data_IF_267336015044
#
_entry.id   IF_267336015044
#
_cell.length_a   1.000
_cell.length_b   1.000
_cell.length_c   1.000
_cell.angle_alpha   90.00
_cell.angle_beta   90.00
_cell.angle_gamma   90.00
#
_symmetry.space_group_name_H-M   'P 1'
#
loop_
_entity.id
_entity.type
_entity.pdbx_description
1 polymer ?
#
# COMPACT_ATOMS: atom_id res chain seq x y z
N UNK A 1 -5.07 18.73 5.25
CA UNK A 1 -6.19 17.17 4.98
C UNK A 1 -5.73 16.21 4.98
N UNK A 2 -6.04 15.00 5.83
CA UNK A 2 -5.39 13.62 5.76
C UNK A 2 -5.16 13.30 4.52
N UNK A 3 -3.82 12.38 4.80
CA UNK A 3 -3.86 11.69 3.46
C UNK A 3 -4.22 10.15 2.59
N UNK A 4 -4.24 10.05 2.05
CA UNK A 4 -5.29 8.64 1.53
C UNK A 4 -3.91 7.82 1.25
N UNK A 5 -4.45 5.93 1.42
CA UNK A 5 -3.14 5.16 1.02
C UNK A 5 -2.78 5.05 -0.07
N UNK A 6 -2.64 5.74 -0.96
CA UNK A 6 -2.24 5.46 -2.10
C UNK A 6 -1.11 6.90 -2.28
N UNK A 7 -2.10 8.22 -1.26
CA UNK A 7 -0.75 9.31 -1.16
C UNK A 7 0.56 8.54 -0.47
N UNK A 8 0.49 8.32 0.81
CA UNK A 8 0.73 7.79 1.39
C UNK A 8 2.17 6.62 0.65
N UNK A 9 1.76 5.82 -0.06
CA UNK A 9 2.62 5.23 -0.97
C UNK A 9 3.50 6.37 -1.78
N UNK A 10 3.04 7.06 -2.57
CA UNK A 10 3.65 8.09 -3.56
C UNK A 10 4.52 8.72 -2.94
N UNK A 11 4.16 9.04 -1.16
CA UNK A 11 5.26 10.33 -0.30
C UNK A 11 5.76 9.52 0.64
N UNK A 12 5.97 7.62 0.33
CA UNK A 12 6.70 6.81 1.49
C UNK A 12 7.76 7.79 2.03
N UNK A 13 8.88 8.66 0.86
CA UNK A 13 10.27 8.94 1.33
C UNK A 13 10.10 10.52 1.89
N UNK A 14 8.90 10.96 1.93
CA UNK A 14 8.55 12.41 2.94
C UNK A 14 8.28 12.05 4.18
N UNK A 15 8.42 13.41 4.73
CA UNK A 15 8.28 13.47 6.26
C UNK A 15 7.19 13.32 6.71
N UNK A 16 6.95 12.38 7.85
CA UNK A 16 5.33 12.14 8.40
C UNK A 16 5.08 13.15 9.61
N UNK A 17 4.04 13.71 9.52
CA UNK A 17 3.48 15.05 10.16
C UNK A 17 1.90 14.34 10.43
N UNK A 18 1.86 14.70 12.01
CA UNK A 18 0.18 14.49 11.89
C UNK A 18 -0.79 15.62 11.55
N UNK A 19 -1.84 14.97 10.92
CA UNK A 19 -2.89 15.66 10.18
C UNK A 19 -3.53 16.52 11.30
N UNK A 20 -3.84 15.88 12.03
CA UNK A 20 -4.93 16.14 13.35
C UNK A 20 -3.98 15.78 14.68
N UNK A 21 -5.02 16.35 15.92
CA UNK A 21 -4.61 15.61 16.83
C UNK A 21 -4.85 14.56 16.93
N UNK A 22 -3.61 13.60 17.83
CA UNK A 22 -3.90 12.23 17.65
C UNK A 22 -3.81 11.39 19.55
N UNK A 23 -4.74 10.58 19.57
CA UNK A 23 -4.09 10.16 20.94
C UNK A 23 -3.24 9.21 20.84
N UNK A 24 -2.09 9.08 22.08
CA UNK A 24 -0.90 8.00 22.01
C UNK A 24 -1.82 6.60 22.70
N UNK A 25 -0.83 5.84 22.13
CA UNK A 25 -1.17 4.00 21.93
C UNK A 25 -1.66 3.72 19.82
N UNK A 26 -2.43 4.73 19.93
CA UNK A 26 -2.83 4.56 18.27
C UNK A 26 -1.67 4.03 17.70
N UNK A 27 -2.29 3.37 16.14
CA UNK A 27 -1.25 2.32 15.29
C UNK A 27 -1.68 3.56 14.68
N UNK A 28 -0.33 4.18 13.81
CA UNK A 28 -0.29 5.49 12.76
C UNK A 28 -0.33 4.66 11.47
N UNK A 29 -2.20 5.54 10.95
CA UNK A 29 -2.07 4.92 9.72
C UNK A 29 -2.48 6.29 8.75
N UNK A 30 -2.39 6.35 6.89
CA UNK A 30 -2.49 7.52 6.25
C UNK A 30 -3.00 8.45 6.71
N UNK A 31 -4.77 7.91 6.91
CA UNK A 31 -5.61 9.28 7.75
C UNK A 31 -5.11 10.14 8.70
N UNK A 32 -4.01 9.75 9.70
CA UNK A 32 -3.07 10.19 10.50
C UNK A 32 -1.87 11.43 10.17
N UNK A 33 -1.66 11.11 8.99
CA UNK A 33 -0.60 12.34 8.34
C UNK A 33 -1.29 12.92 7.40
N UNK A 34 -0.36 14.17 7.38
CA UNK A 34 -0.67 15.16 6.69
C UNK A 34 -0.30 15.51 5.31
N UNK A 35 -0.87 15.67 4.27
CA UNK A 35 -0.27 16.48 3.25
C UNK A 35 1.22 16.81 2.52
N UNK A 36 2.51 16.28 2.37
CA UNK A 36 3.82 17.05 2.14
C UNK A 36 3.30 18.21 1.57
N UNK A 37 2.66 18.24 0.24
CA UNK A 37 2.93 19.27 -1.13
C UNK A 37 2.32 20.78 -0.20
N UNK A 38 2.01 20.66 1.58
CA UNK A 38 1.53 22.28 2.07
C UNK A 38 2.41 22.37 3.22
N UNK A 39 3.74 21.53 3.12
CA UNK A 39 4.87 21.56 3.86
C UNK A 39 5.67 22.67 3.49
N UNK A 40 6.03 22.89 2.66
CA UNK A 40 6.70 24.17 2.14
C UNK A 40 6.42 25.26 2.85
N UNK A 41 4.77 25.18 2.08
CA UNK A 41 4.30 27.07 2.75
C UNK A 41 4.33 26.73 4.66
N UNK A 42 3.80 25.95 5.45
CA UNK A 42 3.85 25.60 6.43
C UNK A 42 5.56 26.22 7.34
N UNK A 43 6.80 25.35 7.02
CA UNK A 43 7.91 25.68 6.97
C UNK A 43 8.31 27.42 6.87
N UNK A 44 7.58 27.78 5.63
CA UNK A 44 7.83 29.17 5.14
C UNK A 44 7.42 30.18 6.40
N UNK A 45 5.96 29.81 6.83
CA UNK A 45 5.26 30.52 7.54
C UNK A 45 6.05 30.30 9.21
N UNK A 46 7.18 29.78 9.34
CA UNK A 46 6.83 29.28 10.65
C UNK A 46 6.23 28.68 11.34
N UNK A 47 5.22 27.44 11.14
CA UNK A 47 4.50 26.86 11.76
C UNK A 47 4.80 25.31 11.93
N UNK A 48 5.68 24.78 11.31
CA UNK A 48 5.89 23.79 10.79
C UNK A 48 7.75 23.69 10.81
N UNK A 49 8.26 22.51 11.62
CA UNK A 49 9.81 22.16 11.90
C UNK A 49 9.98 20.62 11.35
N UNK A 50 10.68 20.35 10.30
CA UNK A 50 10.95 18.90 9.53
C UNK A 50 11.77 18.43 10.80
N UNK A 51 13.14 18.91 11.25
CA UNK A 51 14.54 18.75 11.83
C UNK A 51 14.03 16.92 12.15
N UNK A 52 14.44 16.60 12.03
CA UNK A 52 14.51 14.73 12.89
C UNK A 52 13.40 13.80 12.60
N UNK A 53 12.30 14.58 11.54
CA UNK A 53 11.43 13.80 11.15
C UNK A 53 11.56 12.64 10.52
N UNK A 54 11.01 11.51 10.84
CA UNK A 54 10.44 9.83 10.51
C UNK A 54 9.74 10.19 9.00
N UNK A 55 10.21 9.10 7.80
CA UNK A 55 9.43 9.72 6.52
C UNK A 55 7.86 8.78 6.80
N UNK A 56 7.37 8.81 6.30
CA UNK A 56 5.39 8.33 5.99
C UNK A 56 5.90 7.03 5.92
N UNK A 57 6.45 6.01 5.02
CA UNK A 57 7.10 4.80 4.70
C UNK A 57 7.54 4.21 6.42
N UNK A 58 8.07 4.94 7.00
CA UNK A 58 8.90 4.19 8.10
C UNK A 58 7.84 4.28 8.88
N UNK A 59 7.07 5.22 9.78
CA UNK A 59 5.75 5.22 10.52
C UNK A 59 4.89 4.11 10.12
N UNK A 60 4.00 3.90 9.41
CA UNK A 60 2.76 3.48 8.91
C UNK A 60 2.71 2.26 9.87
N UNK A 61 1.83 1.71 10.25
CA UNK A 61 1.64 0.69 11.43
C UNK A 61 2.57 0.70 12.89
N UNK A 62 3.75 1.44 12.81
CA UNK A 62 3.89 2.05 14.11
C UNK A 62 3.08 2.36 15.08
N UNK A 63 3.55 2.98 16.34
CA UNK A 63 2.61 3.47 17.29
C UNK A 63 3.07 4.98 17.64
N UNK A 64 2.27 6.06 18.15
CA UNK A 64 2.21 7.30 18.77
C UNK A 64 2.57 6.82 20.30
N UNK A 65 3.48 7.20 20.84
CA UNK A 65 3.69 7.07 21.82
C UNK A 65 3.38 7.96 22.97
N UNK A 66 2.82 9.37 22.69
CA UNK A 66 2.21 10.39 23.51
C UNK A 66 0.73 10.60 22.57
N UNK A 67 -0.10 11.51 23.50
CA UNK A 67 -0.94 12.27 22.37
C UNK A 67 -0.20 13.42 22.04
N UNK A 68 -0.93 13.75 20.76
CA UNK A 68 0.09 14.88 20.26
C UNK A 68 -0.73 15.65 18.89
N UNK A 69 -0.66 17.06 19.22
CA UNK A 69 -1.76 17.89 18.30
C UNK A 69 -1.50 18.11 16.65
N UNK A 70 -2.18 18.80 15.96
CA UNK A 70 -1.66 18.27 14.35
C UNK A 70 -0.60 19.06 14.53
N UNK A 71 0.21 19.48 13.05
CA UNK A 71 1.29 19.25 12.68
C UNK A 71 2.78 19.41 13.58
N UNK A 72 2.20 18.20 14.32
CA UNK A 72 2.86 17.52 15.20
C UNK A 72 4.25 17.01 14.28
N UNK A 73 5.64 16.74 14.12
CA UNK A 73 6.32 15.49 13.66
C UNK A 73 6.46 14.84 13.94
N UNK A 74 6.86 13.68 13.60
CA UNK A 74 6.87 12.05 13.91
C UNK A 74 8.31 11.90 14.01
N UNK A 75 8.72 11.43 15.14
CA UNK A 75 10.31 11.12 15.54
C UNK A 75 10.76 9.73 16.07
N UNK A 76 11.72 9.96 16.52
CA UNK A 76 12.21 8.83 16.77
C UNK A 76 11.68 8.70 18.79
N UNK A 77 11.82 9.73 18.81
CA UNK A 77 11.48 10.21 20.51
C UNK A 77 9.29 9.89 20.93
N UNK A 78 8.73 9.96 19.44
CA UNK A 78 7.31 9.98 19.83
C UNK A 78 6.52 9.24 19.31
N UNK A 79 7.48 8.19 18.40
CA UNK A 79 7.08 7.13 17.93
C UNK A 79 7.76 5.45 17.96
N UNK A 80 6.99 4.75 18.33
CA UNK A 80 7.36 3.09 18.60
C UNK A 80 7.55 2.45 17.70
N UNK A 81 8.16 1.38 17.24
CA UNK A 81 8.23 0.26 15.99
C UNK A 81 7.85 1.05 14.41
N UNK A 82 8.37 2.16 14.61
CA UNK A 82 8.73 2.28 13.10
C UNK A 82 10.18 1.61 12.23
N UNK A 83 9.69 1.76 11.25
CA UNK A 83 10.50 0.71 10.42
C UNK A 83 11.84 1.39 9.84
N UNK A 84 13.05 0.64 9.80
CA UNK A 84 14.21 1.24 9.46
C UNK A 84 14.16 1.32 7.88
N UNK A 85 15.13 1.91 7.23
CA UNK A 85 15.34 1.85 5.81
C UNK A 85 15.41 0.62 5.66
N UNK A 86 16.37 -0.50 5.92
CA UNK A 86 16.70 -1.59 5.54
C UNK A 86 15.31 -2.32 4.93
N UNK A 87 14.38 -2.51 6.39
CA UNK A 87 13.26 -2.88 6.36
C UNK A 87 12.24 -2.03 4.83
N UNK A 88 12.11 -1.03 4.95
CA UNK A 88 11.38 -0.32 3.88
C UNK A 88 11.44 -1.00 2.25
N UNK A 89 12.84 -1.15 2.06
CA UNK A 89 13.23 -1.68 1.09
C UNK A 89 13.62 -2.92 0.84
N UNK A 90 12.72 -3.92 1.55
CA UNK A 90 12.51 -5.21 1.91
C UNK A 90 10.98 -5.34 1.19
N UNK A 91 9.83 -4.34 1.60
CA UNK A 91 8.67 -4.45 1.07
C UNK A 91 8.09 -3.67 -0.10
N UNK A 92 9.34 -3.07 -0.44
CA UNK A 92 9.30 -2.70 -1.94
C UNK A 92 9.85 -3.25 -3.02
N UNK A 93 10.34 -4.62 -2.30
CA UNK A 93 11.05 -5.73 -3.41
C UNK A 93 9.73 -5.80 -3.84
N UNK A 94 9.12 -6.46 -4.96
CA UNK A 94 8.53 -7.10 -5.86
C UNK A 94 7.52 -8.23 -5.30
N UNK A 95 6.46 -7.84 -4.70
CA UNK A 95 6.11 -9.07 -4.85
C UNK A 95 5.53 -10.22 -5.53
N UNK A 96 6.22 -11.08 -5.71
CA UNK A 96 6.05 -11.98 -6.90
C UNK A 96 4.54 -11.96 -7.32
N UNK A 97 3.67 -11.50 -8.15
CA UNK A 97 2.30 -11.81 -8.63
C UNK A 97 2.11 -12.93 -8.61
N UNK A 98 1.62 -13.29 -7.31
CA UNK A 98 0.63 -14.96 -6.92
C UNK A 98 -0.43 -13.97 -7.36
N UNK A 99 -1.11 -14.33 -8.46
CA UNK A 99 -2.70 -13.83 -8.92
C UNK A 99 -4.08 -14.52 -8.08
N UNK A 100 -4.83 -14.10 -7.48
CA UNK A 100 -5.41 -14.10 -6.55
C UNK A 100 -6.06 -15.01 -7.17
N UNK A 101 -6.55 -16.31 -6.04
CA UNK A 101 -7.42 -17.71 -5.97
C UNK A 101 -8.92 -16.89 -5.94
N UNK A 102 -9.55 -16.99 -7.17
CA UNK A 102 -11.27 -16.56 -7.35
C UNK A 102 -11.40 -17.84 -7.53
N UNK A 103 -12.84 -18.37 -6.07
CA UNK A 103 -13.29 -19.35 -6.46
C UNK A 103 -14.74 -18.99 -7.02
N UNK A 104 -14.85 -19.71 -7.95
CA UNK A 104 -16.22 -20.25 -8.91
C UNK A 104 -15.74 -21.65 -9.50
N UNK A 105 -16.89 -22.64 -9.85
CA UNK A 105 -16.39 -23.67 -10.35
C UNK A 105 -16.07 -24.60 -11.34
N UNK A 106 -14.96 -24.82 -11.27
CA UNK A 106 -13.98 -25.64 -12.05
C UNK A 106 -14.19 -27.05 -11.92
N UNK A 107 -15.46 -26.98 -13.14
CA UNK A 107 -15.22 -29.01 -13.59
C UNK A 107 -14.17 -28.77 -14.15
N UNK A 108 -13.10 -29.87 -13.74
CA UNK A 108 -11.93 -30.27 -14.49
C UNK A 108 -12.13 -31.61 -14.62
N UNK A 109 -11.79 -31.73 -16.15
CA UNK A 109 -11.20 -32.61 -16.80
C UNK A 109 -9.95 -32.49 -17.24
N UNK A 110 -9.22 -33.62 -17.26
CA UNK A 110 -7.98 -33.45 -17.26
C UNK A 110 -7.12 -33.31 -18.93
N UNK A 111 -6.61 -32.01 -18.33
CA UNK A 111 -5.95 -31.33 -19.45
C UNK A 111 -6.24 -30.39 -20.26
N UNK A 112 -7.67 -29.77 -20.37
CA UNK A 112 -7.81 -28.41 -21.27
C UNK A 112 -9.00 -27.72 -19.96
N UNK A 113 -8.17 -26.75 -20.28
CA UNK A 113 -9.36 -25.01 -19.49
C UNK A 113 -10.11 -24.44 -20.60
N UNK A 114 -11.15 -24.60 -20.84
CA UNK A 114 -12.45 -23.60 -21.12
C UNK A 114 -12.87 -21.99 -20.84
N UNK A 115 -12.91 -21.37 -21.38
CA UNK A 115 -12.94 -20.26 -20.64
C UNK A 115 -13.93 -19.22 -21.82
N UNK A 116 -15.26 -18.64 -21.42
CA UNK A 116 -15.89 -17.68 -22.39
C UNK A 116 -15.38 -16.01 -22.13
N UNK A 117 -14.94 -15.39 -22.50
CA UNK A 117 -14.72 -14.49 -22.53
C UNK A 117 -15.17 -13.15 -24.21
N UNK A 118 -15.48 -12.09 -23.66
CA UNK A 118 -15.94 -11.62 -24.77
C UNK A 118 -16.66 -12.11 -25.94
N UNK A 119 -17.41 -12.76 -25.87
CA UNK A 119 -18.47 -13.83 -26.87
C UNK A 119 -17.18 -14.64 -27.99
N UNK A 120 -16.35 -14.98 -27.34
CA UNK A 120 -15.04 -15.90 -27.69
C UNK A 120 -15.21 -17.22 -27.05
N UNK A 121 -15.20 -18.69 -27.23
CA UNK A 121 -14.41 -19.23 -26.70
C UNK A 121 -12.70 -19.40 -26.41
N UNK A 122 -12.45 -19.68 -25.81
CA UNK A 122 -10.77 -19.83 -25.15
C UNK A 122 -10.19 -21.00 -24.23
N UNK A 123 -9.53 -22.08 -25.04
CA UNK A 123 -9.48 -22.82 -24.97
C UNK A 123 -7.66 -22.87 -24.69
N UNK A 124 -7.42 -23.25 -23.40
CA UNK A 124 -6.15 -23.70 -22.60
C UNK A 124 -6.01 -25.00 -23.10
N UNK A 125 -4.66 -25.55 -23.76
CA UNK A 125 -4.48 -27.38 -23.46
C UNK A 125 -3.57 -27.18 -23.08
N UNK A 126 -2.78 -27.80 -22.23
CA UNK A 126 -1.44 -28.12 -21.57
C UNK A 126 -0.25 -28.97 -22.45
N UNK A 127 -1.06 -29.99 -23.05
CA UNK A 127 -0.38 -30.55 -23.34
C UNK A 127 -0.93 -30.93 -24.92
N UNK A 128 -0.35 -30.88 -26.09
CA UNK A 128 -1.26 -31.35 -27.26
C UNK A 128 -1.25 -32.45 -28.15
N UNK A 129 -1.69 -33.24 -27.57
CA UNK A 129 -2.30 -34.55 -28.23
C UNK A 129 -3.37 -35.15 -28.37
N UNK A 130 -3.59 -35.53 -30.16
CA UNK A 130 -4.66 -35.69 -30.23
C UNK A 130 -5.97 -35.24 -30.43
N UNK A 131 -5.95 -33.74 -30.56
CA UNK A 131 -7.44 -32.54 -30.49
C UNK A 131 -8.41 -32.78 -31.64
N UNK A 132 -9.43 -32.93 -31.27
CA UNK A 132 -9.95 -32.17 -32.92
C UNK A 132 -11.65 -31.70 -31.90
N UNK A 133 -11.71 -30.46 -32.72
CA UNK A 133 -12.62 -30.16 -32.14
C UNK A 133 -13.46 -29.29 -33.58
N UNK A 134 -15.01 -29.68 -33.45
CA UNK A 134 -16.01 -29.10 -34.55
C UNK A 134 -16.95 -27.91 -33.68
N UNK A 135 -17.11 -27.32 -34.05
CA UNK A 135 -18.13 -26.29 -33.36
C UNK A 135 -19.33 -26.03 -34.44
N UNK A 136 -20.10 -26.33 -33.73
CA UNK A 136 -21.47 -25.72 -34.49
C UNK A 136 -21.73 -23.95 -34.71
N UNK A 137 -22.40 -23.89 -35.64
CA UNK A 137 -22.76 -21.97 -35.84
C UNK A 137 -23.48 -22.30 -34.79
#
# INVERSE_FOLDING_TARGET
MSITAETAKAHANDPAVLCCRAEGGITIEPANLEDPAIFDELVDSGLLNLDGCLKIGQVLGAKLTKTSDSLCPLTADNVDGFKTDDELAAEEAPAKEEAPAEATPAASVQGAVTTIKHGKVVISIKEGKDIYLELPI
#
